data_IF_487222263964
#
_entry.id   IF_487222263964
#
_cell.length_a   1.000
_cell.length_b   1.000
_cell.length_c   1.000
_cell.angle_alpha   90.00
_cell.angle_beta   90.00
_cell.angle_gamma   90.00
#
_symmetry.space_group_name_H-M   'P 1'
#
loop_
_entity.id
_entity.type
_entity.pdbx_description
1 polymer ?
#
# COMPACT_ATOMS: atom_id res chain seq x y z
N UNK A 1 14.33 16.72 -2.42
CA UNK A 1 13.31 17.05 -1.74
C UNK A 1 12.99 18.05 -1.51
N UNK A 2 11.84 19.08 -1.18
CA UNK A 2 11.71 20.25 -1.22
C UNK A 2 11.64 20.29 0.54
N UNK A 3 11.72 21.68 0.99
CA UNK A 3 11.81 21.84 2.66
C UNK A 3 10.73 21.61 3.51
N UNK A 4 9.96 22.25 2.64
CA UNK A 4 8.62 21.54 3.41
C UNK A 4 8.01 20.34 3.59
N UNK A 5 8.20 19.46 2.50
CA UNK A 5 8.44 17.74 2.55
C UNK A 5 8.91 17.30 3.73
N UNK A 6 10.55 17.86 3.80
CA UNK A 6 11.31 17.19 5.21
C UNK A 6 10.90 17.30 5.92
N UNK A 7 11.15 18.85 6.43
CA UNK A 7 10.71 19.51 7.54
C UNK A 7 8.83 18.33 8.16
N UNK A 8 7.94 17.86 7.24
CA UNK A 8 6.88 17.27 7.29
C UNK A 8 7.27 15.72 7.78
N UNK A 9 8.13 15.11 7.10
CA UNK A 9 8.54 13.89 7.53
C UNK A 9 9.53 14.02 8.89
N UNK A 10 10.16 14.94 8.77
CA UNK A 10 10.98 15.20 10.25
C UNK A 10 9.80 15.09 11.28
N UNK A 11 8.90 15.86 11.50
CA UNK A 11 7.96 15.68 12.12
C UNK A 11 6.94 14.24 12.71
N UNK A 12 6.97 13.65 11.15
CA UNK A 12 6.59 12.12 11.25
C UNK A 12 7.56 11.35 12.17
N UNK A 13 8.84 11.24 12.35
CA UNK A 13 9.67 11.09 12.61
C UNK A 13 9.83 10.77 14.21
N UNK A 14 10.06 11.88 14.92
CA UNK A 14 9.74 12.67 16.16
C UNK A 14 7.84 12.29 16.40
N UNK A 15 7.18 12.26 15.79
CA UNK A 15 6.03 11.43 16.36
C UNK A 15 5.78 10.07 16.51
N UNK A 16 6.44 9.69 15.34
CA UNK A 16 6.71 7.77 15.98
C UNK A 16 7.43 7.45 16.88
N UNK A 17 9.02 8.32 17.25
CA UNK A 17 9.37 8.42 18.39
C UNK A 17 8.74 8.40 19.74
N UNK A 18 7.89 9.38 19.66
CA UNK A 18 7.23 9.41 20.95
C UNK A 18 5.92 8.91 21.13
N UNK A 19 5.56 7.86 19.85
CA UNK A 19 4.15 7.08 19.86
C UNK A 19 5.12 5.80 20.70
N UNK A 20 6.29 5.27 19.99
CA UNK A 20 6.91 4.37 20.88
C UNK A 20 6.82 4.21 22.40
N UNK A 21 7.73 5.43 22.92
CA UNK A 21 7.96 5.75 24.08
C UNK A 21 6.50 5.42 24.88
N UNK A 22 5.11 5.87 24.37
CA UNK A 22 3.97 5.79 24.88
C UNK A 22 3.64 4.39 25.11
N UNK A 23 3.78 3.79 24.11
CA UNK A 23 3.35 2.46 23.65
C UNK A 23 4.57 1.39 24.50
N UNK A 24 5.36 1.83 25.27
CA UNK A 24 6.17 0.86 26.31
C UNK A 24 5.66 1.52 27.65
N UNK A 25 4.70 2.26 28.06
CA UNK A 25 4.48 2.45 28.94
C UNK A 25 2.93 2.25 29.18
N UNK A 26 2.19 1.50 27.83
CA UNK A 26 0.62 1.27 28.22
C UNK A 26 0.45 0.29 28.94
N UNK A 27 -0.17 -0.50 29.89
CA UNK A 27 -0.32 -1.87 30.23
C UNK A 27 -1.12 -1.90 28.82
N UNK A 28 -1.23 -2.92 27.95
CA UNK A 28 -2.37 -4.00 27.23
C UNK A 28 -3.49 -4.76 28.16
N UNK A 29 -3.27 -4.78 29.34
CA UNK A 29 -3.78 -5.73 29.93
C UNK A 29 -5.23 -4.76 30.46
N UNK A 30 -4.75 -3.10 30.73
CA UNK A 30 -5.97 -1.94 30.68
C UNK A 30 -6.85 -1.82 29.66
N UNK A 31 -6.35 -1.64 28.63
CA UNK A 31 -6.80 -1.21 27.54
C UNK A 31 -6.10 -1.50 26.18
N UNK A 32 -6.96 -2.39 25.49
CA UNK A 32 -6.76 -3.56 24.59
C UNK A 32 -6.39 -2.38 23.33
N UNK A 33 -7.54 -2.04 23.47
CA UNK A 33 -8.35 -1.19 22.27
C UNK A 33 -7.65 -0.24 21.68
N UNK A 34 -6.95 0.91 23.08
CA UNK A 34 -5.89 1.86 22.75
C UNK A 34 -4.92 1.43 22.26
N UNK A 35 -4.18 0.07 22.93
CA UNK A 35 -3.05 -0.21 22.39
C UNK A 35 -2.92 -0.25 20.83
N UNK A 36 -3.90 -1.19 20.44
CA UNK A 36 -4.05 -1.52 19.06
C UNK A 36 -4.12 -0.49 18.10
N UNK A 37 -4.57 0.59 18.89
CA UNK A 37 -4.93 1.79 17.67
C UNK A 37 -3.75 2.27 18.06
N UNK A 38 -2.86 2.93 18.68
CA UNK A 38 -1.41 3.18 19.30
C UNK A 38 -0.50 2.49 18.10
N UNK A 39 -0.60 0.83 18.18
CA UNK A 39 0.30 0.04 17.54
C UNK A 39 0.07 0.12 16.18
N UNK A 40 -1.15 0.53 15.52
CA UNK A 40 -2.06 1.01 14.15
C UNK A 40 -0.77 2.15 13.43
N UNK A 41 -0.96 3.10 13.97
CA UNK A 41 -0.71 4.39 13.64
C UNK A 41 1.04 4.32 13.96
N UNK A 42 1.12 3.64 14.66
CA UNK A 42 3.06 3.26 14.60
C UNK A 42 3.78 2.59 13.42
N UNK A 43 2.57 1.17 13.22
CA UNK A 43 2.90 0.57 11.98
C UNK A 43 2.51 1.61 10.59
N UNK A 44 1.88 2.35 10.91
CA UNK A 44 1.37 3.27 9.39
C UNK A 44 2.00 4.53 9.26
N UNK A 45 3.28 4.78 9.93
CA UNK A 45 4.32 5.69 10.55
C UNK A 45 5.51 5.02 9.97
N UNK A 46 5.75 4.19 10.06
CA UNK A 46 6.95 2.96 10.17
C UNK A 46 7.12 2.66 8.54
N UNK A 47 6.93 2.26 7.76
CA UNK A 47 6.90 2.38 6.15
C UNK A 47 7.73 3.69 5.73
N UNK A 48 6.93 4.66 5.92
CA UNK A 48 6.74 6.24 5.96
C UNK A 48 8.65 6.74 6.17
N UNK A 49 8.92 6.28 7.58
CA UNK A 49 10.25 6.67 8.34
C UNK A 49 10.95 5.79 7.68
N UNK A 50 10.59 4.59 7.28
CA UNK A 50 12.03 4.06 6.70
C UNK A 50 12.19 4.13 5.01
N UNK A 51 11.49 4.78 4.68
CA UNK A 51 11.89 5.96 3.37
C UNK A 51 12.66 6.46 3.24
N UNK A 52 12.38 7.93 4.58
CA UNK A 52 12.88 8.96 4.59
C UNK A 52 13.85 8.81 5.32
N UNK A 53 14.32 7.44 6.00
CA UNK A 53 15.81 7.06 6.54
C UNK A 53 16.52 6.53 5.35
N UNK A 54 16.17 6.30 4.12
CA UNK A 54 16.48 6.02 3.05
C UNK A 54 16.94 7.01 2.07
N UNK A 55 16.26 7.64 2.37
CA UNK A 55 15.91 8.97 1.39
C UNK A 55 17.74 9.91 1.96
N UNK A 56 17.61 10.09 3.76
CA UNK A 56 18.71 10.65 4.29
C UNK A 56 20.24 9.63 4.12
N UNK A 57 20.15 8.59 3.87
CA UNK A 57 21.45 7.86 3.66
C UNK A 57 21.93 7.79 1.98
N UNK A 58 20.93 7.92 1.45
CA UNK A 58 21.45 8.09 0.05
C UNK A 58 21.85 9.46 -0.44
N UNK A 59 21.70 10.20 -0.15
CA UNK A 59 21.37 11.95 0.38
C UNK A 59 22.82 11.93 0.43
N UNK A 60 23.21 11.54 2.09
CA UNK A 60 24.39 11.44 1.89
C UNK A 60 25.73 10.79 1.27
N UNK A 61 25.47 9.29 1.08
CA UNK A 61 25.95 8.96 0.48
C UNK A 61 26.72 9.74 -1.12
N UNK A 62 25.73 10.42 -1.65
CA UNK A 62 26.01 11.05 -2.81
C UNK A 62 27.03 12.22 -2.47
N UNK A 63 26.77 13.30 -1.56
CA UNK A 63 27.53 13.80 -1.05
C UNK A 63 28.83 13.89 -0.94
N UNK A 64 29.36 12.51 -0.22
CA UNK A 64 30.03 11.97 0.29
C UNK A 64 30.80 11.38 -1.44
N UNK A 65 30.39 10.40 -2.06
CA UNK A 65 30.55 10.74 -3.30
C UNK A 65 31.06 12.08 -4.11
N UNK A 66 30.62 12.66 -4.02
CA UNK A 66 30.62 14.48 -4.93
C UNK A 66 31.87 14.61 -4.39
N UNK A 67 32.35 14.71 -2.97
CA UNK A 67 33.40 15.35 -2.47
C UNK A 67 34.71 14.24 -2.75
N UNK A 68 34.55 13.10 -2.86
CA UNK A 68 35.43 12.04 -3.18
C UNK A 68 35.81 12.16 -4.78
N UNK A 69 35.72 12.82 -5.60
CA UNK A 69 35.39 12.48 -6.93
C UNK A 69 36.24 13.73 -7.44
N UNK A 70 35.55 14.94 -6.52
CA UNK A 70 36.35 15.68 -6.75
C UNK A 70 38.16 15.90 -6.50
N UNK A 71 38.48 15.11 -5.74
CA UNK A 71 39.50 14.96 -4.56
C UNK A 71 40.42 13.89 -5.56
N UNK A 72 39.79 13.30 -6.42
CA UNK A 72 40.19 11.97 -7.00
C UNK A 72 41.08 12.41 -8.57
N UNK A 73 42.01 10.80 -8.21
CA UNK A 73 42.76 11.54 -10.16
C UNK A 73 42.95 10.15 -10.88
N UNK A 74 42.36 8.96 -10.01
CA UNK A 74 42.30 7.87 -11.07
C UNK A 74 40.63 7.87 -11.61
N UNK A 75 41.28 7.31 -12.99
CA UNK A 75 39.93 7.78 -14.03
C UNK A 75 38.70 6.27 -13.42
N UNK A 76 39.69 5.33 -12.83
CA UNK A 76 38.52 4.27 -12.68
C UNK A 76 38.11 4.02 -11.26
N UNK A 77 37.86 5.17 -10.42
CA UNK A 77 37.65 5.46 -9.00
C UNK A 77 36.58 6.39 -9.23
N UNK A 78 37.05 7.45 -10.94
CA UNK A 78 35.97 8.41 -10.83
C UNK A 78 34.56 7.69 -11.77
N UNK A 79 35.06 6.81 -12.50
CA UNK A 79 33.58 6.40 -13.20
C UNK A 79 32.93 5.24 -12.05
N UNK A 80 33.29 4.81 -11.16
CA UNK A 80 32.77 4.54 -9.75
C UNK A 80 32.25 5.22 -8.98
N UNK A 81 32.53 6.75 -8.77
CA UNK A 81 31.73 7.36 -7.71
C UNK A 81 30.65 8.23 -8.82
N UNK A 82 30.93 8.18 -9.76
CA UNK A 82 29.83 8.60 -11.09
C UNK A 82 28.84 7.58 -10.83
N UNK A 83 28.66 6.76 -10.83
CA UNK A 83 28.33 5.51 -10.95
C UNK A 83 27.54 5.48 -9.74
N UNK A 84 28.08 5.70 -8.55
CA UNK A 84 27.29 5.83 -7.27
C UNK A 84 26.31 6.63 -7.30
N UNK A 85 26.66 7.59 -7.72
CA UNK A 85 25.65 9.01 -7.28
C UNK A 85 24.55 8.89 -8.32
N UNK A 86 25.12 8.78 -9.87
CA UNK A 86 23.23 8.31 -11.05
C UNK A 86 22.69 6.90 -10.16
N UNK A 87 22.64 6.12 -9.68
CA UNK A 87 22.28 5.19 -9.15
C UNK A 87 21.58 5.80 -7.98
N UNK A 88 22.13 5.96 -6.83
CA UNK A 88 21.71 6.65 -6.14
C UNK A 88 20.61 7.93 -5.97
N UNK A 89 21.04 8.73 -7.07
CA UNK A 89 19.85 9.44 -7.39
C UNK A 89 18.75 8.90 -8.58
N UNK A 90 18.52 8.21 -8.89
CA UNK A 90 17.83 7.04 -9.48
C UNK A 90 16.57 6.47 -8.53
N UNK A 91 17.68 6.21 -7.42
CA UNK A 91 16.79 5.80 -5.77
C UNK A 91 15.88 6.76 -5.30
N UNK A 92 16.56 7.39 -5.11
CA UNK A 92 16.14 9.10 -4.67
C UNK A 92 14.23 9.37 -4.86
N UNK A 93 14.96 9.38 -6.41
CA UNK A 93 13.83 9.69 -7.31
C UNK A 93 12.16 8.51 -7.06
N UNK A 94 12.55 7.51 -6.86
CA UNK A 94 11.79 6.28 -6.60
C UNK A 94 11.24 6.44 -5.16
N UNK A 95 12.03 6.59 -4.14
CA UNK A 95 11.87 6.64 -2.99
C UNK A 95 11.30 7.78 -2.81
N UNK A 96 11.32 9.33 -3.05
CA UNK A 96 10.72 10.29 -2.99
C UNK A 96 8.76 10.10 -3.62
N UNK A 97 8.64 9.66 -5.01
CA UNK A 97 7.61 9.50 -4.93
C UNK A 97 6.82 8.24 -4.33
N UNK A 98 7.28 7.01 -3.57
CA UNK A 98 7.05 6.39 -2.88
C UNK A 98 6.46 7.00 -1.55
N UNK A 99 7.23 8.10 -1.03
CA UNK A 99 6.55 9.14 -0.09
C UNK A 99 5.83 9.41 0.04
N UNK A 100 5.37 10.24 -1.11
CA UNK A 100 4.14 11.24 -2.07
C UNK A 100 3.28 10.48 -1.92
N UNK A 101 3.22 9.20 -2.40
CA UNK A 101 2.18 8.36 -2.11
C UNK A 101 1.54 8.22 -1.17
N UNK A 102 2.63 7.52 -0.36
CA UNK A 102 2.52 7.16 1.54
C UNK A 102 2.03 8.17 2.45
N UNK A 103 1.95 9.71 1.95
CA UNK A 103 1.49 10.55 2.49
C UNK A 103 -0.35 11.54 2.20
N UNK A 104 -0.31 10.16 1.07
CA UNK A 104 -1.76 10.57 1.11
C UNK A 104 -2.85 10.04 1.88
N UNK A 105 -3.80 10.77 1.78
CA UNK A 105 -5.16 10.04 3.33
C UNK A 105 -5.39 9.21 2.30
N UNK A 106 -5.18 8.22 3.39
CA UNK A 106 -5.69 6.67 3.14
C UNK A 106 -7.31 6.77 3.59
N UNK A 107 -8.06 6.14 2.81
CA UNK A 107 -9.40 5.90 3.28
C UNK A 107 -9.80 4.94 4.21
N UNK A 108 -10.39 5.22 5.26
CA UNK A 108 -10.74 4.26 5.92
C UNK A 108 -11.10 3.02 5.44
N UNK A 109 -12.10 2.86 4.59
CA UNK A 109 -12.62 1.99 3.98
C UNK A 109 -11.75 1.47 3.30
N UNK A 110 -10.71 1.62 3.32
CA UNK A 110 -9.48 1.09 1.77
C UNK A 110 -9.44 -0.65 2.27
N UNK A 111 -9.49 -0.82 3.58
CA UNK A 111 -9.12 -2.03 4.03
C UNK A 111 -10.62 -2.71 4.90
N UNK A 112 -11.42 -2.42 4.23
CA UNK A 112 -12.73 -2.99 4.48
C UNK A 112 -12.90 -4.27 3.33
N UNK A 113 -13.78 -5.44 3.83
CA UNK A 113 -13.91 -6.27 2.92
C UNK A 113 -14.84 -6.17 2.32
N UNK A 114 -15.43 -6.86 0.84
CA UNK A 114 -16.45 -6.14 -0.13
C UNK A 114 -17.31 -7.49 -0.26
N UNK A 115 -18.42 -6.95 -0.06
CA UNK A 115 -19.88 -7.74 -0.42
C UNK A 115 -20.03 -7.10 -2.22
N UNK A 116 -19.83 -8.27 -2.95
CA UNK A 116 -20.40 -8.42 -4.50
C UNK A 116 -21.35 -8.75 -4.28
N UNK A 117 -22.45 -8.10 -5.23
CA UNK A 117 -23.53 -8.72 -5.96
C UNK A 117 -24.04 -8.47 -7.48
N UNK A 118 -24.07 -9.87 -7.79
CA UNK A 118 -24.21 -9.73 -9.48
C UNK A 118 -25.78 -10.07 -10.11
N UNK A 119 -26.49 -9.02 -10.46
CA UNK A 119 -27.67 -9.35 -10.85
C UNK A 119 -27.70 -8.98 -13.01
N UNK A 120 -28.42 -9.86 -13.18
CA UNK A 120 -28.29 -9.64 -14.97
C UNK A 120 -29.49 -8.64 -14.74
N UNK A 121 -28.97 -7.96 -16.01
CA UNK A 121 -29.89 -6.42 -16.19
C UNK A 121 -31.26 -6.82 -17.28
N UNK A 122 -31.51 -6.10 -18.39
CA UNK A 122 -31.99 -6.43 -19.39
C UNK A 122 -31.48 -7.14 -20.53
N UNK A 123 -31.42 -8.68 -20.51
CA UNK A 123 -30.40 -9.52 -21.17
C UNK A 123 -31.29 -11.21 -21.32
N UNK A 124 -32.21 -11.29 -20.63
CA UNK A 124 -32.70 -12.91 -20.61
C UNK A 124 -31.71 -13.71 -20.37
N UNK A 125 -31.63 -14.71 -20.90
CA UNK A 125 -30.93 -15.86 -20.45
C UNK A 125 -29.21 -15.57 -20.57
N UNK A 126 -28.73 -14.88 -21.88
CA UNK A 126 -27.78 -14.86 -22.32
C UNK A 126 -27.15 -14.04 -21.16
N UNK A 127 -27.82 -12.82 -20.28
CA UNK A 127 -27.83 -12.26 -19.50
C UNK A 127 -26.85 -12.88 -18.05
N UNK A 128 -27.92 -14.23 -17.82
CA UNK A 128 -27.65 -15.31 -16.29
C UNK A 128 -26.02 -15.56 -16.42
N UNK A 129 -26.08 -16.51 -18.12
CA UNK A 129 -24.57 -17.05 -18.55
C UNK A 129 -23.51 -16.03 -18.25
N UNK A 130 -23.49 -14.53 -19.07
CA UNK A 130 -22.48 -13.65 -18.10
C UNK A 130 -22.35 -13.50 -16.88
N UNK A 131 -23.61 -13.33 -15.88
CA UNK A 131 -23.36 -13.38 -14.14
C UNK A 131 -22.06 -14.60 -13.70
N UNK A 132 -22.38 -15.58 -14.41
CA UNK A 132 -21.39 -16.48 -14.53
C UNK A 132 -20.12 -16.56 -14.48
N UNK A 133 -20.10 -16.03 -15.70
CA UNK A 133 -18.37 -15.57 -15.67
C UNK A 133 -17.87 -14.33 -15.14
N UNK A 134 -18.89 -13.05 -14.95
CA UNK A 134 -18.40 -12.66 -14.32
C UNK A 134 -17.84 -13.02 -12.49
N UNK A 135 -18.64 -13.75 -12.61
CA UNK A 135 -18.65 -14.20 -10.86
C UNK A 135 -17.34 -15.07 -10.96
N UNK A 136 -16.84 -15.87 -12.23
CA UNK A 136 -15.42 -16.56 -11.85
C UNK A 136 -14.28 -15.50 -11.95
N UNK A 137 -14.43 -14.65 -12.83
CA UNK A 137 -13.75 -13.58 -13.22
C UNK A 137 -13.56 -12.78 -11.99
N UNK A 138 -14.30 -12.57 -11.03
CA UNK A 138 -13.63 -12.35 -9.69
C UNK A 138 -13.17 -12.88 -8.89
N UNK A 139 -13.64 -14.46 -8.85
CA UNK A 139 -13.34 -15.12 -8.01
C UNK A 139 -11.82 -15.83 -8.28
N UNK A 140 -11.28 -15.81 -9.64
CA UNK A 140 -10.09 -15.84 -10.08
C UNK A 140 -9.12 -14.75 -9.74
N UNK A 141 -9.61 -13.22 -9.69
CA UNK A 141 -8.61 -12.25 -9.32
C UNK A 141 -8.15 -12.13 -8.16
N UNK A 142 -9.42 -12.76 -7.15
CA UNK A 142 -9.20 -12.90 -5.69
C UNK A 142 -8.03 -13.86 -5.03
N UNK A 143 -8.60 -15.02 -5.96
CA UNK A 143 -7.75 -15.96 -5.81
C UNK A 143 -5.87 -15.75 -6.22
N UNK A 144 -5.67 -15.25 -7.42
CA UNK A 144 -4.40 -14.45 -7.61
C UNK A 144 -3.79 -13.29 -6.80
N UNK A 145 -4.51 -12.59 -5.99
CA UNK A 145 -4.37 -11.91 -4.89
C UNK A 145 -4.70 -12.09 -3.21
N UNK A 146 -4.16 -13.44 -3.47
CA UNK A 146 -4.52 -14.48 -1.94
C UNK A 146 -5.63 -13.54 -1.11
N UNK A 147 -6.69 -13.63 -1.64
CA UNK A 147 -8.43 -13.51 -1.22
C UNK A 147 -9.11 -14.33 -0.96
N UNK A 148 -9.97 -14.07 0.35
CA UNK A 148 -11.06 -15.24 0.48
C UNK A 148 -12.30 -14.79 0.21
N UNK A 149 -12.79 -15.87 -0.70
CA UNK A 149 -13.98 -15.68 -1.52
C UNK A 149 -14.98 -16.41 -0.54
N UNK A 150 -15.87 -15.88 -0.25
CA UNK A 150 -17.08 -16.53 1.04
C UNK A 150 -18.42 -16.41 -0.38
N UNK A 151 -19.42 -17.22 -0.56
CA UNK A 151 -20.18 -17.31 -1.53
C UNK A 151 -21.76 -17.24 -0.19
N UNK A 152 -21.95 -16.41 -0.18
CA UNK A 152 -23.58 -16.06 0.48
C UNK A 152 -24.52 -16.42 -0.27
N UNK A 153 -24.93 -16.24 -1.25
CA UNK A 153 -26.43 -16.71 -1.62
C UNK A 153 -25.95 -16.77 -3.47
N UNK A 154 -26.37 -18.18 -3.87
CA UNK A 154 -26.35 -18.16 -5.38
C UNK A 154 -28.06 -18.80 -6.23
N UNK A 155 -28.37 -17.88 -6.89
CA UNK A 155 -29.54 -18.75 -7.28
C UNK A 155 -29.17 -19.19 -9.24
N UNK A 156 -29.81 -20.28 -8.90
CA UNK A 156 -29.36 -20.58 -10.49
C UNK A 156 -30.45 -19.78 -11.64
N UNK A 157 -30.22 -19.98 -12.71
CA UNK A 157 -30.68 -19.44 -14.07
C UNK A 157 -31.60 -20.92 -14.63
N UNK A 158 -32.63 -21.28 -15.34
CA UNK A 158 -32.96 -22.37 -16.01
C UNK A 158 -32.17 -22.47 -17.12
N UNK A 159 -31.92 -21.80 -17.60
CA UNK A 159 -30.89 -22.05 -19.46
C UNK A 159 -29.97 -21.77 -18.84
N UNK A 160 -28.96 -22.13 -17.26
CA UNK A 160 -27.37 -22.18 -17.04
C UNK A 160 -26.87 -20.61 -16.52
N UNK A 161 -25.94 -20.53 -16.15
CA UNK A 161 -25.52 -19.04 -15.52
C UNK A 161 -26.31 -18.97 -14.21
N UNK A 162 -26.48 -17.66 -13.78
CA UNK A 162 -27.20 -17.33 -12.44
C UNK A 162 -27.76 -16.43 -12.54
N UNK A 163 -29.23 -16.31 -12.05
CA UNK A 163 -30.40 -15.03 -12.09
C UNK A 163 -29.43 -13.98 -10.42
N UNK A 164 -28.85 -14.40 -10.14
CA UNK A 164 -28.56 -13.89 -8.69
C UNK A 164 -26.90 -14.22 -8.29
N UNK A 165 -25.66 -13.55 -8.04
CA UNK A 165 -24.89 -13.69 -7.44
C UNK A 165 -24.62 -13.08 -6.26
N UNK A 166 -24.49 -13.25 -4.70
CA UNK A 166 -24.21 -12.45 -3.87
C UNK A 166 -22.62 -13.41 -3.39
N UNK A 167 -21.72 -12.60 -3.05
CA UNK A 167 -20.29 -13.31 -2.07
C UNK A 167 -19.52 -11.78 -1.78
N UNK A 168 -18.90 -12.56 -0.45
CA UNK A 168 -18.13 -11.62 -0.17
C UNK A 168 -16.22 -11.75 -0.53
N UNK A 169 -15.88 -11.07 -0.84
CA UNK A 169 -14.00 -11.28 -0.92
C UNK A 169 -13.64 -10.32 0.78
N UNK A 170 -13.14 -11.20 1.15
CA UNK A 170 -12.94 -11.05 2.72
C UNK A 170 -10.83 -10.77 2.51
N UNK A 171 -10.49 -9.57 2.74
CA UNK A 171 -9.14 -9.67 2.92
C UNK A 171 -8.63 -7.86 3.11
N UNK A 172 -7.09 -7.82 3.78
CA UNK A 172 -6.94 -6.51 4.06
C UNK A 172 -6.61 -5.81 2.44
N UNK A 173 -7.36 -4.26 2.36
CA UNK A 173 -7.28 -3.85 1.09
C UNK A 173 -7.99 -4.26 0.03
N UNK A 174 -9.11 -4.94 -0.13
CA UNK A 174 -10.16 -5.59 -1.13
C UNK A 174 -10.72 -4.12 -1.55
N UNK A 175 -11.18 -4.01 -0.67
CA UNK A 175 -12.33 -2.53 -1.21
C UNK A 175 -11.59 -1.44 -1.61
N UNK A 176 -9.69 -1.00 -1.58
CA UNK A 176 -8.73 -0.58 -2.13
C UNK A 176 -9.17 -0.70 -4.01
N UNK A 177 -9.31 -1.69 -4.10
CA UNK A 177 -8.95 -2.64 -5.37
C UNK A 177 -10.71 -2.56 -5.87
N UNK A 178 -11.54 -2.67 -5.26
CA UNK A 178 -12.88 -3.14 -6.13
C UNK A 178 -13.51 -1.53 -5.74
N UNK A 179 -13.22 -0.64 -5.42
CA UNK A 179 -14.50 0.41 -5.15
C UNK A 179 -14.97 1.05 -6.93
N UNK A 180 -14.19 0.62 -6.87
CA UNK A 180 -13.96 1.35 -8.68
C UNK A 180 -14.99 0.73 -9.87
N UNK A 181 -15.62 -0.92 -9.32
CA UNK A 181 -16.12 -1.45 -9.74
C UNK A 181 -17.79 -1.35 -9.92
N UNK A 182 -18.40 -0.22 -9.33
CA UNK A 182 -19.85 -0.18 -9.22
C UNK A 182 -20.51 0.83 -10.06
#
# INVERSE_FOLDING_TARGET
MDETLINKLTAIVESQKQLEEDLSKVDISSDPNKYAEMAKKHSDMSSIVELFRQWETLTSDISDAEELLNEESDEDMKSEYEDIIKNSTEEIENIVTKIKVGLLPKDPSDEKDVLVEIRPGAGGEEASIWVGDLFKMYSRFAERNSWNVEKIEMTDSDMGGYSKVIFAIKSKGVYSKLKFEA
#
